data_IF_978253128159
#
_entry.id   IF_978253128159
#
_cell.length_a   1.000
_cell.length_b   1.000
_cell.length_c   1.000
_cell.angle_alpha   90.00
_cell.angle_beta   90.00
_cell.angle_gamma   90.00
#
_symmetry.space_group_name_H-M   'P 1'
#
loop_
_entity.id
_entity.type
_entity.pdbx_description
1 polymer ?
#
# COMPACT_ATOMS: atom_id res chain seq x y z
N UNK A 1 -36.21 -33.96 -50.08
CA UNK A 1 -34.53 -33.62 -50.03
C UNK A 1 -34.05 -32.67 -48.78
N UNK A 2 -33.82 -33.29 -47.70
CA UNK A 2 -32.20 -33.22 -46.71
C UNK A 2 -31.90 -31.49 -46.64
N UNK A 3 -32.29 -31.29 -45.07
CA UNK A 3 -31.75 -29.97 -44.45
C UNK A 3 -30.34 -30.05 -44.63
N UNK A 4 -29.84 -29.20 -44.54
CA UNK A 4 -28.42 -28.10 -43.87
C UNK A 4 -28.47 -27.10 -42.83
N UNK A 5 -28.19 -27.99 -42.16
CA UNK A 5 -27.90 -27.15 -40.61
C UNK A 5 -26.17 -26.76 -41.08
N UNK A 6 -26.31 -25.37 -40.86
CA UNK A 6 -25.00 -24.79 -40.98
C UNK A 6 -24.58 -24.43 -39.24
N UNK A 7 -23.36 -25.69 -39.12
CA UNK A 7 -22.69 -25.50 -37.79
C UNK A 7 -21.66 -24.04 -38.19
N UNK A 8 -21.48 -23.17 -37.57
CA UNK A 8 -20.69 -22.09 -37.12
C UNK A 8 -20.30 -22.51 -35.64
N UNK A 9 -18.73 -23.27 -36.00
CA UNK A 9 -17.54 -23.39 -34.33
C UNK A 9 -16.93 -22.96 -34.93
N UNK A 10 -15.81 -22.13 -33.52
CA UNK A 10 -14.78 -21.71 -32.86
C UNK A 10 -14.10 -20.58 -33.77
N UNK A 11 -13.50 -19.61 -33.54
CA UNK A 11 -12.22 -19.45 -32.92
C UNK A 11 -12.49 -17.88 -31.52
N UNK A 12 -13.14 -18.41 -30.62
CA UNK A 12 -11.98 -16.86 -29.90
C UNK A 12 -11.01 -17.44 -29.69
N UNK A 13 -10.26 -16.27 -29.72
CA UNK A 13 -9.02 -16.35 -29.46
C UNK A 13 -8.59 -16.10 -27.69
N UNK A 14 -8.05 -16.96 -27.07
CA UNK A 14 -8.06 -16.72 -25.57
C UNK A 14 -6.28 -16.05 -25.24
N UNK A 15 -6.60 -14.71 -25.70
CA UNK A 15 -5.33 -13.89 -25.28
C UNK A 15 -5.36 -13.89 -23.94
N UNK A 16 -4.61 -15.38 -23.30
CA UNK A 16 -3.98 -15.08 -22.36
C UNK A 16 -2.45 -14.20 -21.55
N UNK A 17 -3.28 -12.86 -21.22
CA UNK A 17 -2.37 -11.73 -20.89
C UNK A 17 -1.91 -12.74 -19.55
N UNK A 18 -0.66 -12.94 -19.93
CA UNK A 18 -0.01 -13.17 -18.31
C UNK A 18 0.82 -12.29 -17.85
N UNK A 19 -0.95 -11.91 -16.31
CA UNK A 19 0.36 -11.28 -15.35
C UNK A 19 1.12 -11.65 -14.90
N UNK A 20 2.55 -10.81 -15.13
CA UNK A 20 3.40 -11.31 -14.45
C UNK A 20 3.01 -10.72 -13.13
N UNK A 21 2.82 -11.51 -12.12
CA UNK A 21 2.32 -11.56 -10.17
C UNK A 21 3.93 -11.27 -9.85
N UNK A 22 4.52 -10.06 -10.01
CA UNK A 22 5.68 -9.37 -9.45
C UNK A 22 5.85 -10.23 -7.71
N UNK A 23 6.58 -11.42 -7.87
CA UNK A 23 7.10 -12.25 -6.80
C UNK A 23 7.53 -11.73 -5.69
N UNK A 24 6.84 -11.55 -5.00
CA UNK A 24 7.29 -10.75 -3.96
C UNK A 24 8.20 -12.35 -3.04
N UNK A 25 9.41 -12.12 -2.55
CA UNK A 25 10.61 -13.34 -2.61
C UNK A 25 10.26 -14.01 -1.20
N UNK A 26 9.90 -14.64 -0.75
CA UNK A 26 10.45 -14.66 0.60
C UNK A 26 11.87 -14.94 0.97
N UNK A 27 12.42 -13.72 1.93
CA UNK A 27 13.73 -13.87 2.53
C UNK A 27 14.34 -14.88 3.06
N UNK A 28 15.80 -15.62 2.82
CA UNK A 28 16.43 -16.70 2.91
C UNK A 28 16.84 -16.29 4.14
N UNK A 29 17.15 -17.63 5.23
CA UNK A 29 17.66 -17.99 6.42
C UNK A 29 19.03 -16.93 6.28
N UNK A 30 19.90 -17.24 5.68
CA UNK A 30 21.27 -15.83 5.36
C UNK A 30 21.27 -14.66 5.08
N UNK A 31 19.79 -14.50 4.62
CA UNK A 31 19.65 -13.13 4.19
C UNK A 31 19.22 -12.24 5.35
N UNK A 32 18.36 -13.27 6.44
CA UNK A 32 17.85 -12.63 7.71
C UNK A 32 18.85 -12.31 8.52
N UNK A 33 19.88 -13.72 8.55
CA UNK A 33 21.01 -13.58 9.82
C UNK A 33 21.83 -12.39 9.27
N UNK A 34 22.20 -12.32 7.69
CA UNK A 34 23.16 -10.75 7.75
C UNK A 34 22.62 -9.59 7.92
N UNK A 35 20.78 -9.15 8.22
CA UNK A 35 20.31 -8.19 8.56
C UNK A 35 20.39 -8.10 9.65
N UNK A 36 20.39 -9.48 11.37
CA UNK A 36 20.70 -9.32 12.37
C UNK A 36 22.04 -8.96 12.77
N UNK A 37 23.18 -9.65 11.54
CA UNK A 37 24.30 -9.07 12.25
C UNK A 37 24.84 -7.34 11.92
N UNK A 38 23.87 -7.20 10.76
CA UNK A 38 24.17 -5.84 10.82
C UNK A 38 23.36 -4.61 11.08
N UNK A 39 22.08 -5.22 12.03
CA UNK A 39 21.68 -4.40 13.45
C UNK A 39 22.60 -4.03 14.21
N UNK A 40 23.02 -5.15 14.93
CA UNK A 40 23.99 -4.97 15.68
C UNK A 40 25.20 -4.83 16.11
N UNK A 41 25.32 -3.47 14.59
CA UNK A 41 26.39 -2.75 14.64
C UNK A 41 25.81 -0.94 14.60
N UNK A 42 24.33 -0.98 14.55
CA UNK A 42 23.16 -0.01 14.97
C UNK A 42 23.32 0.48 16.41
N UNK A 43 23.03 1.80 16.46
CA UNK A 43 22.12 2.11 17.68
C UNK A 43 21.37 1.54 18.33
N UNK A 44 20.95 0.74 19.73
CA UNK A 44 19.89 -0.51 19.93
C UNK A 44 19.14 0.44 19.64
N UNK A 45 18.23 -0.46 19.18
CA UNK A 45 16.47 0.14 18.64
C UNK A 45 15.67 -0.09 20.09
N UNK A 46 14.49 0.77 20.17
CA UNK A 46 13.73 1.03 20.92
C UNK A 46 13.68 -0.40 21.73
N UNK A 47 12.80 -0.46 23.15
CA UNK A 47 12.90 -1.81 23.57
C UNK A 47 11.14 -1.90 22.49
N UNK A 48 11.12 -3.66 22.28
CA UNK A 48 10.09 -4.15 22.17
C UNK A 48 10.01 -3.83 20.63
N UNK A 49 11.01 -3.15 19.65
CA UNK A 49 11.06 -3.04 18.38
C UNK A 49 11.31 -4.47 17.79
N UNK A 50 10.57 -5.05 16.59
CA UNK A 50 10.55 -6.17 15.40
C UNK A 50 11.18 -5.65 14.53
N UNK A 51 11.60 -6.73 14.34
CA UNK A 51 12.72 -6.52 12.39
C UNK A 51 11.16 -7.28 11.96
N UNK A 52 11.01 -6.48 10.63
CA UNK A 52 10.02 -7.23 8.99
C UNK A 52 11.02 -7.07 8.02
N UNK A 53 10.46 -8.09 7.15
CA UNK A 53 11.04 -8.33 5.99
C UNK A 53 10.31 -8.20 5.00
N UNK A 54 10.16 -7.15 3.95
CA UNK A 54 9.40 -6.93 3.10
C UNK A 54 10.45 -7.18 1.55
N UNK A 55 9.54 -7.59 0.74
CA UNK A 55 10.34 -7.91 -0.74
C UNK A 55 9.53 -6.29 -1.70
N UNK A 56 11.07 -5.92 -1.98
CA UNK A 56 10.53 -4.68 -2.90
C UNK A 56 11.00 -4.89 -4.32
N UNK A 57 9.47 -4.63 -5.82
CA UNK A 57 9.85 -4.81 -6.81
C UNK A 57 11.26 -4.42 -7.30
N UNK A 58 11.87 -4.71 -8.33
CA UNK A 58 12.62 -4.54 -9.25
C UNK A 58 12.52 -3.27 -10.06
N UNK A 59 12.80 -2.73 -10.27
CA UNK A 59 12.45 -1.06 -11.52
C UNK A 59 12.71 -1.78 -12.74
N UNK A 60 14.14 -2.96 -13.01
CA UNK A 60 13.79 -3.52 -14.41
C UNK A 60 13.74 -4.93 -14.90
N UNK A 61 12.88 -5.66 -14.07
CA UNK A 61 12.61 -6.42 -13.90
C UNK A 61 13.67 -8.23 -13.21
N UNK A 62 14.60 -7.56 -12.85
CA UNK A 62 15.68 -8.27 -12.12
C UNK A 62 15.05 -8.83 -10.80
N UNK A 63 15.57 -9.17 -10.12
CA UNK A 63 15.37 -10.27 -8.62
C UNK A 63 15.54 -9.23 -7.70
N UNK A 64 13.54 -8.64 -7.67
CA UNK A 64 13.50 -7.60 -6.67
C UNK A 64 14.75 -7.24 -5.39
N UNK A 65 14.59 -6.41 -4.94
CA UNK A 65 15.77 -5.62 -4.16
C UNK A 65 14.74 -5.83 -2.71
N UNK A 66 15.79 -6.91 -1.17
CA UNK A 66 15.32 -7.31 -0.18
C UNK A 66 15.34 -6.34 0.45
N UNK A 67 14.45 -5.57 1.30
CA UNK A 67 14.16 -4.78 2.42
C UNK A 67 13.49 -5.22 3.54
N UNK A 68 14.38 -4.64 4.53
CA UNK A 68 14.19 -5.16 6.29
C UNK A 68 14.18 -3.67 6.57
N UNK A 69 12.70 -4.03 7.73
CA UNK A 69 13.02 -3.05 8.26
C UNK A 69 12.97 -3.28 10.30
N UNK A 70 13.07 -2.12 10.94
CA UNK A 70 13.42 -1.96 12.29
C UNK A 70 11.76 -1.55 12.86
N UNK A 71 10.61 -2.04 12.94
CA UNK A 71 9.46 -1.45 13.38
C UNK A 71 9.89 -1.10 14.62
N UNK A 72 9.26 -0.15 15.20
CA UNK A 72 8.74 0.14 16.92
C UNK A 72 7.97 -0.50 17.49
N UNK A 73 7.98 -0.79 18.73
CA UNK A 73 6.68 -0.66 19.50
C UNK A 73 5.75 0.24 19.39
N UNK A 74 4.35 -0.28 19.08
CA UNK A 74 3.33 0.65 18.88
C UNK A 74 2.59 1.15 19.56
N UNK A 75 2.85 2.90 19.51
CA UNK A 75 2.10 3.49 20.75
C UNK A 75 0.59 4.24 20.16
N UNK A 76 -0.37 4.14 21.40
CA UNK A 76 -1.42 5.16 21.15
C UNK A 76 -1.20 6.57 20.61
N UNK A 77 -1.64 6.99 19.32
CA UNK A 77 -2.27 8.50 19.75
C UNK A 77 -3.40 8.85 20.37
N UNK A 78 -4.15 9.79 19.79
CA UNK A 78 -5.39 10.41 20.32
C UNK A 78 -6.88 8.62 19.96
N UNK A 79 -7.72 8.99 21.00
CA UNK A 79 -8.51 7.55 20.66
C UNK A 79 -8.39 6.41 20.15
N UNK A 80 -9.06 6.05 19.17
CA UNK A 80 -8.51 4.80 18.56
C UNK A 80 -7.15 4.38 17.97
N UNK A 81 -6.86 5.47 17.99
CA UNK A 81 -5.71 5.79 16.45
C UNK A 81 -4.13 4.68 17.49
N UNK A 82 -3.74 3.93 16.59
CA UNK A 82 -2.78 3.38 16.90
C UNK A 82 -1.67 3.82 15.49
N UNK A 83 -0.42 3.93 16.42
CA UNK A 83 0.92 4.65 15.16
C UNK A 83 2.17 3.31 15.35
N UNK A 84 2.94 3.79 14.26
CA UNK A 84 4.73 3.32 14.37
C UNK A 84 5.24 3.54 13.68
N UNK A 85 6.49 3.30 13.57
CA UNK A 85 7.84 3.49 12.61
C UNK A 85 8.44 2.32 12.04
N UNK A 86 8.78 2.11 10.80
CA UNK A 86 9.74 1.56 10.51
C UNK A 86 10.95 2.19 9.40
N UNK A 87 12.17 1.55 10.33
CA UNK A 87 13.42 2.16 9.89
C UNK A 87 13.45 0.94 8.31
N UNK A 88 13.35 1.33 7.09
CA UNK A 88 13.82 0.82 6.21
C UNK A 88 15.40 0.66 6.04
N UNK A 89 15.55 -0.48 5.60
CA UNK A 89 17.25 -1.02 5.26
C UNK A 89 16.74 -1.83 3.59
N UNK A 90 17.70 -1.49 2.77
CA UNK A 90 17.94 -1.89 1.53
C UNK A 90 19.13 -2.84 1.43
N UNK A 91 19.42 -4.06 1.00
CA UNK A 91 20.51 -4.99 0.58
C UNK A 91 20.47 -4.54 -0.42
N UNK A 92 22.04 -4.00 -1.01
CA UNK A 92 22.56 -3.61 -2.13
C UNK A 92 23.48 -4.60 -2.36
N UNK A 93 23.92 -5.45 -4.09
CA UNK A 93 25.05 -5.74 -3.88
C UNK A 93 24.35 -7.27 -4.03
N UNK A 94 25.34 -8.03 -4.78
CA UNK A 94 25.36 -9.27 -4.71
C UNK A 94 25.90 -10.59 -3.66
N UNK A 95 26.00 -11.69 -3.37
CA UNK A 95 26.75 -12.40 -2.73
C UNK A 95 27.92 -12.02 -1.67
N UNK A 96 29.07 -11.93 -1.73
CA UNK A 96 29.73 -11.34 -0.45
C UNK A 96 30.37 -9.88 -0.44
N UNK A 97 29.98 -9.07 -1.57
CA UNK A 97 29.43 -7.69 -1.55
C UNK A 97 28.36 -7.13 -1.45
N UNK A 98 27.34 -8.01 -0.68
CA UNK A 98 26.26 -7.33 -0.14
C UNK A 98 25.79 -6.49 1.28
N UNK A 99 25.39 -5.98 0.82
CA UNK A 99 25.42 -4.90 2.05
C UNK A 99 24.54 -4.07 2.27
N UNK A 100 24.02 -4.14 3.33
CA UNK A 100 22.41 -3.06 4.07
C UNK A 100 22.99 -2.04 4.24
N UNK A 101 22.34 -0.91 4.00
CA UNK A 101 22.19 0.11 3.75
C UNK A 101 20.66 1.19 4.35
N UNK A 102 20.87 2.27 5.02
CA UNK A 102 19.72 2.40 5.43
C UNK A 102 18.83 3.38 4.40
N UNK A 103 17.31 3.16 4.17
CA UNK A 103 16.91 3.68 2.54
C UNK A 103 16.09 4.69 4.02
N UNK A 104 15.10 4.74 4.24
CA UNK A 104 13.87 5.62 4.75
C UNK A 104 13.35 5.73 5.59
N UNK A 105 12.55 6.38 6.20
CA UNK A 105 11.19 5.79 7.61
C UNK A 105 10.08 6.12 6.87
N UNK A 106 9.35 4.94 7.42
CA UNK A 106 7.60 5.08 6.87
C UNK A 106 7.33 5.21 7.78
N UNK A 107 5.64 5.74 8.32
CA UNK A 107 5.07 5.66 9.68
C UNK A 107 4.15 5.41 9.10
N UNK A 108 3.12 4.26 10.17
CA UNK A 108 1.87 3.67 9.82
C UNK A 108 1.34 4.10 11.14
N UNK A 109 -0.22 3.92 10.51
CA UNK A 109 -1.08 3.95 11.28
C UNK A 109 -2.32 3.00 11.24
N UNK A 110 -3.27 2.66 12.62
CA UNK A 110 -4.71 2.02 12.44
C UNK A 110 -5.44 2.13 13.70
N UNK A 111 -6.75 1.55 13.43
CA UNK A 111 -7.67 2.07 14.86
C UNK A 111 -7.64 0.21 15.32
N UNK A 112 -7.32 0.65 16.67
CA UNK A 112 -7.57 -0.61 17.60
C UNK A 112 -7.90 0.40 19.31
N UNK A 113 -9.50 -0.55 19.47
CA UNK A 113 -9.55 0.25 21.05
C UNK A 113 -8.94 -0.26 22.23
N UNK A 114 -8.21 -1.51 22.18
CA UNK A 114 -7.06 -2.17 22.60
C UNK A 114 -5.95 -1.63 23.20
N UNK A 115 -5.18 -2.90 23.18
CA UNK A 115 -3.35 -2.09 23.42
C UNK A 115 -2.54 -1.39 22.56
N UNK A 116 -3.08 -1.59 21.27
CA UNK A 116 -2.13 -1.10 19.98
C UNK A 116 -1.30 -2.14 19.38
N UNK A 117 -1.86 -3.50 19.51
CA UNK A 117 -0.66 -4.70 19.07
C UNK A 117 -0.41 -4.52 17.74
N UNK A 118 0.31 -5.06 16.90
CA UNK A 118 1.08 -5.30 15.58
C UNK A 118 0.17 -5.43 15.07
N UNK A 119 -0.40 -5.04 13.88
CA UNK A 119 -0.76 -5.29 12.98
C UNK A 119 -0.56 -6.23 11.41
N UNK A 120 -1.04 -7.36 10.68
CA UNK A 120 0.02 -7.77 9.66
C UNK A 120 -0.36 -6.72 8.47
N UNK A 121 -1.34 -5.87 8.49
CA UNK A 121 -1.29 -4.57 7.32
C UNK A 121 -1.62 -3.61 7.81
N UNK A 122 -0.61 -2.73 8.60
CA UNK A 122 -0.91 -1.33 9.20
C UNK A 122 -1.24 -0.60 7.77
N UNK A 123 -1.83 0.80 8.18
CA UNK A 123 -1.82 2.22 6.90
C UNK A 123 -0.76 3.15 6.66
N UNK A 124 -0.10 2.90 5.62
CA UNK A 124 1.23 3.78 5.53
C UNK A 124 0.51 5.28 5.38
N UNK A 125 1.41 6.24 6.35
CA UNK A 125 1.30 7.74 6.02
C UNK A 125 1.69 8.11 4.83
N UNK A 126 1.64 8.80 3.63
CA UNK A 126 2.55 8.90 3.14
C UNK A 126 3.44 10.60 3.50
N UNK A 127 1.94 11.29 4.26
CA UNK A 127 2.60 12.74 4.78
C UNK A 127 2.37 12.56 6.04
N UNK A 128 2.78 13.58 6.86
CA UNK A 128 2.16 13.85 8.28
C UNK A 128 0.94 14.37 8.61
N UNK A 129 -0.08 13.11 8.83
CA UNK A 129 -1.50 14.01 9.27
C UNK A 129 -1.78 13.99 10.58
N UNK A 130 -2.43 15.03 11.00
CA UNK A 130 -2.58 15.12 12.77
C UNK A 130 -3.52 14.17 13.09
N UNK A 131 -3.25 13.44 14.26
CA UNK A 131 -4.43 12.40 14.81
C UNK A 131 -5.74 12.82 14.73
N UNK A 132 -6.23 13.67 15.02
CA UNK A 132 -7.51 14.36 15.13
C UNK A 132 -8.17 13.81 13.39
N UNK A 133 -7.25 14.48 12.29
CA UNK A 133 -7.39 13.88 11.35
C UNK A 133 -7.58 12.42 10.56
N UNK A 134 -6.47 11.97 11.18
CA UNK A 134 -6.59 10.49 10.72
C UNK A 134 -7.13 9.92 11.42
N UNK A 135 -7.66 9.65 12.62
CA UNK A 135 -8.60 9.15 13.32
C UNK A 135 -10.27 9.10 12.50
N UNK A 136 -10.39 10.38 12.40
CA UNK A 136 -11.29 10.54 11.07
C UNK A 136 -11.65 9.84 9.88
N UNK A 137 -10.31 9.83 9.46
CA UNK A 137 -10.45 9.44 7.73
C UNK A 137 -10.55 7.42 7.89
N UNK A 138 -9.87 7.60 8.65
CA UNK A 138 -9.77 6.01 8.70
C UNK A 138 -10.81 5.03 9.33
N UNK A 139 -11.65 5.68 10.39
CA UNK A 139 -12.80 5.47 10.56
C UNK A 139 -13.73 5.53 9.68
N UNK A 140 -13.98 6.09 8.22
CA UNK A 140 -14.60 6.43 7.37
C UNK A 140 -14.26 5.22 6.26
N UNK A 141 -13.28 4.62 5.74
CA UNK A 141 -12.98 4.31 5.08
C UNK A 141 -13.46 3.81 3.80
N UNK A 142 -14.74 2.47 4.53
CA UNK A 142 -15.05 1.71 3.60
C UNK A 142 -16.57 2.38 3.57
N UNK A 143 -17.11 3.50 3.82
CA UNK A 143 -17.85 4.40 3.39
C UNK A 143 -17.31 5.49 1.97
N UNK A 144 -16.24 5.94 2.28
CA UNK A 144 -15.78 6.87 1.61
C UNK A 144 -15.11 5.83 0.29
N UNK A 145 -15.04 4.74 -0.04
CA UNK A 145 -14.30 3.71 -0.90
C UNK A 145 -15.87 3.18 -1.65
N UNK A 146 -17.25 2.89 -1.25
CA UNK A 146 -18.10 2.55 -1.58
C UNK A 146 -18.72 4.25 -2.55
N UNK A 147 -18.71 5.13 -1.81
CA UNK A 147 -19.26 6.27 -2.61
C UNK A 147 -18.25 7.08 -3.52
N UNK A 148 -16.76 6.41 -3.29
CA UNK A 148 -15.47 6.74 -4.55
C UNK A 148 -16.21 5.59 -6.33
N UNK A 149 -16.73 4.83 -5.90
CA UNK A 149 -17.13 3.98 -6.86
C UNK A 149 -17.73 4.66 -7.92
N UNK A 150 -19.03 5.84 -7.78
CA UNK A 150 -19.33 6.53 -8.66
C UNK A 150 -18.52 7.49 -9.41
N UNK A 151 -17.72 8.21 -8.13
CA UNK A 151 -16.62 8.96 -9.60
C UNK A 151 -15.81 8.05 -9.78
N UNK A 152 -15.32 6.77 -9.80
CA UNK A 152 -14.38 6.02 -10.80
C UNK A 152 -15.59 5.72 -11.87
N UNK A 153 -16.64 5.81 -12.22
CA UNK A 153 -17.79 5.71 -13.20
C UNK A 153 -17.42 6.49 -14.14
N UNK A 154 -17.70 8.10 -13.77
CA UNK A 154 -17.27 8.62 -14.47
C UNK A 154 -15.96 9.48 -14.67
N UNK A 155 -14.27 8.77 -14.49
CA UNK A 155 -13.39 9.05 -14.30
C UNK A 155 -13.01 7.62 -15.27
N UNK A 156 -12.36 8.40 -17.02
CA UNK A 156 -12.06 7.25 -17.60
C UNK A 156 -10.72 5.92 -17.37
N UNK A 157 -9.97 7.32 -16.52
CA UNK A 157 -8.89 5.86 -16.16
C UNK A 157 -8.83 4.76 -14.81
N UNK A 158 -10.54 4.99 -14.04
CA UNK A 158 -10.71 4.54 -12.79
C UNK A 158 -11.80 3.61 -13.50
N UNK A 159 -12.72 4.24 -14.52
CA UNK A 159 -13.48 3.24 -14.80
C UNK A 159 -13.45 1.97 -15.02
N UNK A 160 -12.33 1.43 -15.65
CA UNK A 160 -12.23 -0.08 -15.66
C UNK A 160 -11.70 -0.72 -14.20
N UNK A 161 -11.18 -0.58 -13.45
CA UNK A 161 -10.83 -0.85 -12.04
C UNK A 161 -11.92 -0.69 -11.03
N UNK A 162 -13.37 0.11 -11.12
CA UNK A 162 -14.27 0.36 -10.58
C UNK A 162 -14.49 -1.13 -9.32
N UNK A 163 -14.85 -2.09 -9.85
CA UNK A 163 -15.26 -3.35 -9.41
C UNK A 163 -14.35 -4.02 -8.84
N UNK A 164 -13.44 -3.95 -8.61
CA UNK A 164 -11.98 -4.51 -7.77
C UNK A 164 -11.90 -4.65 -6.35
N UNK A 165 -11.24 -5.53 -5.87
CA UNK A 165 -11.49 -5.55 -4.14
C UNK A 165 -10.16 -4.21 -4.41
N UNK A 166 -10.69 -3.74 -3.47
CA UNK A 166 -9.39 -2.66 -2.24
C UNK A 166 -9.50 -3.11 -1.09
N UNK A 167 -8.36 -2.61 -0.78
CA UNK A 167 -7.92 -2.55 0.31
C UNK A 167 -6.93 -1.36 0.26
N UNK A 168 -7.51 -0.64 2.10
CA UNK A 168 -6.73 0.41 2.21
C UNK A 168 -5.35 0.60 2.42
N UNK A 169 -4.29 1.24 1.81
CA UNK A 169 -3.02 0.78 2.08
C UNK A 169 -2.01 2.12 2.48
N UNK A 170 -2.84 3.52 2.39
CA UNK A 170 -2.00 4.26 2.59
C UNK A 170 -3.33 5.73 2.79
N UNK A 171 -2.48 6.58 3.68
CA UNK A 171 -3.30 7.78 4.18
C UNK A 171 -2.44 8.85 3.02
N UNK A 172 -2.65 9.84 2.50
CA UNK A 172 -1.81 10.90 2.09
C UNK A 172 -2.66 12.44 1.88
N UNK A 173 -1.83 13.27 1.53
CA UNK A 173 -1.76 14.62 2.07
C UNK A 173 -1.50 15.62 0.53
N UNK A 174 -2.18 16.08 -0.26
CA UNK A 174 -1.65 16.72 -1.57
C UNK A 174 -2.93 17.30 -2.16
N UNK A 175 -2.65 18.00 -3.21
CA UNK A 175 -3.66 18.50 -4.15
C UNK A 175 -3.72 17.55 -5.58
N UNK A 176 -5.41 17.52 -5.52
CA UNK A 176 -5.65 16.53 -6.83
C UNK A 176 -5.42 16.43 -8.01
N UNK A 177 -5.19 17.89 -8.25
CA UNK A 177 -4.57 18.13 -9.46
C UNK A 177 -3.53 19.54 -9.18
N UNK A 178 -2.70 19.79 -10.27
CA UNK A 178 -1.74 21.37 -10.63
C UNK A 178 -2.07 21.98 -9.88
N UNK A 179 -2.20 22.91 -9.15
CA UNK A 179 -3.26 24.40 -8.28
C UNK A 179 -4.71 24.38 -7.69
N UNK A 180 -4.98 23.16 -7.11
CA UNK A 180 -6.00 22.41 -6.34
C UNK A 180 -5.80 23.10 -4.39
N UNK A 181 -6.14 22.97 -4.35
CA UNK A 181 -5.87 23.16 -2.41
C UNK A 181 -5.62 22.02 -2.27
N UNK A 182 -4.70 21.60 -1.21
CA UNK A 182 -4.31 20.68 -0.67
C UNK A 182 -5.62 19.59 0.14
N UNK A 183 -5.68 18.59 0.22
CA UNK A 183 -6.55 17.60 0.95
C UNK A 183 -6.23 16.32 0.94
N UNK A 184 -7.20 16.08 2.30
CA UNK A 184 -6.26 14.63 2.63
C UNK A 184 -6.55 13.39 1.98
N UNK A 185 -6.26 12.63 1.21
CA UNK A 185 -6.60 11.04 0.51
C UNK A 185 -6.41 9.78 1.22
N UNK A 186 -7.45 9.05 1.07
CA UNK A 186 -7.24 7.65 0.84
C UNK A 186 -6.67 6.86 -0.29
N UNK A 187 -5.61 6.43 -0.04
CA UNK A 187 -4.88 5.09 -1.03
C UNK A 187 -5.32 3.76 -0.89
N UNK A 188 -6.03 3.38 -1.93
CA UNK A 188 -6.08 1.59 -1.83
C UNK A 188 -5.34 1.10 -2.61
N UNK A 189 -5.25 -0.21 -2.65
CA UNK A 189 -4.52 -1.07 -3.32
C UNK A 189 -5.35 -2.47 -3.73
N UNK A 190 -5.87 -3.04 -5.34
CA UNK A 190 -5.99 -3.68 -5.41
C UNK A 190 -4.99 -5.29 -5.76
N UNK A 191 -5.76 -6.17 -4.99
CA UNK A 191 -5.46 -7.28 -5.53
C UNK A 191 -4.30 -7.58 -7.13
N UNK A 192 -4.50 -6.70 -7.60
CA UNK A 192 -4.15 -6.29 -9.53
C UNK A 192 -3.20 -5.58 -9.25
N UNK A 193 -2.70 -5.49 -8.10
CA UNK A 193 -1.59 -3.78 -8.46
C UNK A 193 -2.20 -2.90 -8.63
N UNK A 194 -3.56 -2.47 -9.19
CA UNK A 194 -4.19 -1.33 -9.21
C UNK A 194 -4.25 -0.34 -7.74
N UNK A 195 -3.89 1.06 -7.82
CA UNK A 195 -4.21 2.06 -6.93
C UNK A 195 -5.08 2.80 -7.48
N UNK A 196 -5.60 3.02 -6.65
CA UNK A 196 -7.30 4.15 -5.97
C UNK A 196 -6.84 4.69 -5.33
N UNK A 197 -6.38 6.46 -5.79
CA UNK A 197 -6.55 7.58 -4.61
C UNK A 197 -7.49 8.38 -4.86
N UNK A 198 -8.47 8.49 -3.36
CA UNK A 198 -9.60 9.18 -3.06
C UNK A 198 -9.32 10.67 -2.37
N UNK A 199 -9.50 11.72 -2.95
CA UNK A 199 -9.30 12.87 -2.18
C UNK A 199 -10.78 13.34 -1.60
N UNK A 200 -10.14 13.55 -0.02
CA UNK A 200 -12.00 13.85 0.28
C UNK A 200 -11.68 15.71 0.57
N UNK A 201 -12.86 15.72 0.33
CA UNK A 201 -13.55 17.44 0.41
C UNK A 201 -14.08 16.89 2.39
N UNK A 202 -13.32 17.73 3.36
CA UNK A 202 -13.82 18.26 4.39
C UNK A 202 -15.26 19.20 5.01
N UNK A 203 -16.75 17.83 5.55
CA UNK A 203 -17.25 19.63 5.79
C UNK A 203 -17.93 19.42 7.06
N UNK A 204 -17.37 20.32 7.63
CA UNK A 204 -17.87 19.61 9.43
C UNK A 204 -16.57 19.04 10.04
N UNK A 205 -16.81 18.08 10.92
CA UNK A 205 -16.69 16.81 11.23
C UNK A 205 -16.39 15.33 10.32
N UNK A 206 -16.66 16.06 9.01
CA UNK A 206 -17.27 14.63 8.24
C UNK A 206 -15.91 14.64 7.08
N UNK A 207 -16.12 13.62 6.47
CA UNK A 207 -15.42 13.49 5.09
C UNK A 207 -16.03 12.90 4.05
N UNK A 208 -16.09 13.73 2.93
CA UNK A 208 -16.35 12.98 1.38
C UNK A 208 -15.71 12.42 0.81
N UNK A 209 -16.15 11.72 -0.23
CA UNK A 209 -15.56 11.41 -1.68
C UNK A 209 -16.02 12.62 -2.65
N UNK A 210 -14.46 13.37 -2.63
CA UNK A 210 -14.13 14.34 -3.90
C UNK A 210 -14.06 14.25 -5.39
N UNK A 211 -13.09 13.32 -5.19
CA UNK A 211 -12.11 13.24 -6.97
C UNK A 211 -11.57 11.82 -6.66
N UNK A 212 -11.15 11.28 -7.39
CA UNK A 212 -10.14 9.35 -7.62
C UNK A 212 -9.08 9.91 -8.86
N UNK A 213 -8.23 9.59 -8.27
CA UNK A 213 -7.37 9.19 -9.38
C UNK A 213 -7.18 7.70 -9.42
N UNK A 214 -5.83 7.20 -10.37
CA UNK A 214 -6.08 5.88 -10.20
C UNK A 214 -4.77 6.13 -10.83
N UNK A 215 -3.42 5.97 -10.13
CA UNK A 215 -1.73 5.96 -10.25
C UNK A 215 -1.54 4.68 -10.64
N UNK A 216 -0.07 4.33 -11.55
CA UNK A 216 0.19 3.12 -11.79
C UNK A 216 1.25 2.62 -10.50
N UNK A 217 1.34 3.67 -9.39
CA UNK A 217 2.29 3.24 -8.19
C UNK A 217 1.56 4.35 -7.17
N UNK A 218 2.32 3.65 -5.70
CA UNK A 218 2.10 4.56 -4.74
C UNK A 218 3.15 5.50 -4.34
#
# INVERSE_FOLDING_TARGET
MQGSTSRLLALLLLCSAAHAQETARTPTAQERQSFHDYQATQPAPPKGARLVFDSVPAADGGNGALQASVEAPPHRGRGALCRTERINHVLHGNGKQARWQSADTQYYAWLDRGACRAVAEPVRMLQRVPDAELEGVLLYQKSLLERARLLMAGNTACAPARAYPFVLAAVDVGASRPGAEEQYALVFKSDRNTFLRIWLRKSGAQYDAWNVTCPAML
#
